data_IF_656119491513
#
_entry.id   IF_656119491513
#
_cell.length_a   1.000
_cell.length_b   1.000
_cell.length_c   1.000
_cell.angle_alpha   90.00
_cell.angle_beta   90.00
_cell.angle_gamma   90.00
#
_symmetry.space_group_name_H-M   'P 1'
#
loop_
_entity.id
_entity.type
_entity.pdbx_description
1 polymer ?
#
# COMPACT_ATOMS: atom_id res chain seq x y z
N UNK A 1 -3.30 1.42 19.04
CA UNK A 1 -5.02 0.17 18.99
C UNK A 1 -5.65 -0.35 17.90
N UNK A 2 -5.66 0.30 16.65
CA UNK A 2 -6.20 0.13 15.30
C UNK A 2 -5.33 -1.21 14.58
N UNK A 3 -3.97 -0.96 14.78
CA UNK A 3 -3.28 -1.85 14.10
C UNK A 3 -3.34 -3.53 14.78
N UNK A 4 -2.95 -3.02 16.22
CA UNK A 4 -3.30 -4.59 16.72
C UNK A 4 -4.70 -5.29 16.40
N UNK A 5 -6.07 -4.82 16.22
CA UNK A 5 -7.17 -4.90 16.00
C UNK A 5 -7.44 -5.63 14.16
N UNK A 6 -6.63 -5.15 13.55
CA UNK A 6 -6.37 -5.85 12.02
C UNK A 6 -5.62 -6.66 11.78
N UNK A 7 -4.21 -6.57 13.16
CA UNK A 7 -3.45 -7.89 13.07
C UNK A 7 -4.24 -8.98 13.44
N UNK A 8 -4.97 -8.87 14.51
CA UNK A 8 -6.03 -10.38 14.80
C UNK A 8 -7.40 -10.37 14.28
N UNK A 9 -7.50 -9.92 13.53
CA UNK A 9 -9.19 -9.89 12.22
C UNK A 9 -7.75 -10.84 11.37
N UNK A 10 -7.06 -10.18 10.60
CA UNK A 10 -6.29 -11.08 9.66
C UNK A 10 -5.57 -12.55 9.97
N UNK A 11 -5.09 -12.79 11.66
CA UNK A 11 -4.78 -13.87 12.24
C UNK A 11 -6.09 -14.77 12.51
N UNK A 12 -7.43 -14.25 12.65
CA UNK A 12 -8.68 -15.01 12.78
C UNK A 12 -8.86 -15.59 11.39
N UNK A 13 -8.79 -14.54 10.22
CA UNK A 13 -9.49 -15.11 9.04
C UNK A 13 -8.83 -16.14 8.23
N UNK A 14 -7.82 -16.20 8.18
CA UNK A 14 -6.16 -16.43 7.70
C UNK A 14 -5.03 -17.64 8.35
N UNK A 15 -4.28 -16.95 9.60
CA UNK A 15 -4.18 -17.83 10.53
C UNK A 15 -2.44 -17.26 10.77
N UNK A 16 -1.98 -17.51 12.03
CA UNK A 16 -0.71 -16.49 12.37
C UNK A 16 0.29 -16.60 11.37
N UNK A 17 0.35 -17.09 10.16
CA UNK A 17 1.57 -16.80 9.08
C UNK A 17 0.96 -15.83 8.26
N UNK A 18 -0.29 -15.20 8.28
CA UNK A 18 -0.67 -14.05 7.11
C UNK A 18 -0.35 -12.93 7.81
N UNK A 19 -0.10 -12.76 9.25
CA UNK A 19 0.12 -11.55 9.55
C UNK A 19 1.27 -10.57 9.20
N UNK A 20 0.52 -9.59 8.70
CA UNK A 20 1.39 -8.42 8.18
C UNK A 20 2.10 -7.83 8.90
N UNK A 21 3.43 -7.74 8.62
CA UNK A 21 4.51 -7.64 9.31
C UNK A 21 4.44 -5.38 9.17
N UNK A 22 4.00 -4.93 8.30
CA UNK A 22 3.51 -3.70 8.18
C UNK A 22 2.07 -3.42 7.68
N UNK A 23 1.93 -2.11 8.59
CA UNK A 23 0.59 -1.23 7.97
C UNK A 23 0.83 0.06 7.33
N UNK A 24 0.60 0.44 6.80
CA UNK A 24 0.28 1.94 6.17
C UNK A 24 -0.76 2.18 5.96
N UNK A 25 -0.73 3.32 7.02
CA UNK A 25 -1.81 4.18 6.76
C UNK A 25 -1.77 5.31 5.04
N UNK A 26 -3.02 5.12 4.50
CA UNK A 26 -3.23 5.93 3.25
C UNK A 26 -4.17 6.68 3.10
N UNK A 27 -4.10 8.26 2.69
CA UNK A 27 -5.27 8.67 2.59
C UNK A 27 -6.31 8.20 0.71
N UNK A 28 -5.25 7.48 -0.01
CA UNK A 28 -6.05 6.97 -1.55
C UNK A 28 -4.96 6.31 -1.50
N UNK A 29 -5.53 5.29 -2.44
CA UNK A 29 -4.42 4.48 -3.45
C UNK A 29 -4.27 4.45 -4.49
N UNK A 30 -3.48 3.85 -5.30
CA UNK A 30 -3.13 4.01 -6.81
C UNK A 30 -4.06 3.26 -7.43
N UNK A 31 -4.70 4.38 -8.27
CA UNK A 31 -5.64 3.63 -8.77
C UNK A 31 -5.83 4.15 -10.16
N UNK A 32 -6.08 3.63 -11.13
CA UNK A 32 -6.55 3.95 -12.58
C UNK A 32 -7.43 4.66 -12.96
N UNK A 33 -7.94 5.23 -14.17
CA UNK A 33 -8.71 6.29 -14.28
C UNK A 33 -9.95 5.33 -14.86
N UNK A 34 -10.08 4.33 -14.35
CA UNK A 34 -10.77 3.11 -14.27
C UNK A 34 -11.44 2.51 -12.89
N UNK A 35 -10.84 3.27 -12.24
CA UNK A 35 -10.73 2.54 -10.88
C UNK A 35 -9.81 1.61 -10.20
N UNK A 36 -9.05 0.83 -11.28
CA UNK A 36 -8.78 -0.37 -11.05
C UNK A 36 -7.10 -0.12 -9.83
N UNK A 37 -7.29 -1.01 -8.58
CA UNK A 37 -6.03 -0.84 -7.89
C UNK A 37 -4.67 -1.52 -8.40
N UNK A 38 -3.69 -0.35 -8.84
CA UNK A 38 -2.33 -0.44 -9.34
C UNK A 38 -1.25 -1.52 -8.52
N UNK A 39 -1.91 -2.69 -8.07
CA UNK A 39 -0.68 -3.30 -6.61
C UNK A 39 0.41 -3.40 -7.19
N UNK A 40 0.84 -2.97 -8.44
CA UNK A 40 2.76 -3.55 -8.80
C UNK A 40 2.99 -2.30 -8.18
N UNK A 41 2.43 -0.72 -8.28
CA UNK A 41 2.88 0.51 -7.98
C UNK A 41 3.27 -0.14 -6.17
N UNK A 42 2.03 -0.29 -5.54
CA UNK A 42 2.05 -0.71 -3.78
C UNK A 42 3.79 -1.60 -3.94
N UNK A 43 3.64 -2.59 -4.65
CA UNK A 43 4.82 -3.86 -4.14
C UNK A 43 6.00 -2.83 -4.31
N UNK A 44 6.31 -2.24 -5.37
CA UNK A 44 7.60 -1.29 -6.04
C UNK A 44 7.93 0.04 -4.56
N UNK A 45 6.83 0.22 -3.82
CA UNK A 45 6.69 1.46 -3.07
C UNK A 45 7.58 0.58 -2.03
N UNK A 46 6.85 -0.40 -1.60
CA UNK A 46 7.13 -1.74 -0.55
C UNK A 46 8.62 -1.85 -0.61
N UNK A 47 9.05 -2.46 -1.75
CA UNK A 47 10.31 -3.10 -1.95
C UNK A 47 11.76 -1.31 -2.00
N UNK A 48 10.94 -0.14 -2.16
CA UNK A 48 11.37 0.76 -2.31
C UNK A 48 12.59 1.14 -3.21
N UNK A 49 11.74 0.79 -4.50
CA UNK A 49 12.10 1.10 -5.63
C UNK A 49 11.99 2.25 -5.98
N UNK A 50 12.80 2.96 -6.68
CA UNK A 50 12.31 4.52 -7.35
C UNK A 50 12.01 4.57 -9.16
N UNK A 51 12.27 3.83 -9.60
CA UNK A 51 11.28 3.16 -10.47
C UNK A 51 10.11 2.59 -10.58
N UNK A 52 8.91 3.09 -10.57
CA UNK A 52 7.71 2.38 -10.74
C UNK A 52 7.32 1.79 -11.94
N UNK A 53 8.05 2.02 -12.84
CA UNK A 53 7.47 1.98 -14.52
C UNK A 53 6.67 2.80 -15.03
N UNK A 54 5.73 2.27 -15.98
CA UNK A 54 4.52 3.27 -16.18
C UNK A 54 3.41 3.57 -15.76
N UNK A 55 3.09 4.62 -14.91
CA UNK A 55 2.15 5.22 -14.34
C UNK A 55 1.02 6.56 -14.60
N UNK A 56 1.29 6.56 -16.26
CA UNK A 56 0.82 7.19 -16.58
C UNK A 56 -0.82 7.11 -16.86
N UNK A 57 -0.98 5.87 -16.62
CA UNK A 57 -2.69 5.36 -16.29
C UNK A 57 -3.36 5.49 -15.08
N UNK A 58 -2.89 6.40 -14.00
CA UNK A 58 -3.27 6.50 -12.87
C UNK A 58 -4.10 7.54 -13.30
N UNK A 59 -5.17 7.72 -11.71
CA UNK A 59 -6.21 8.92 -12.23
C UNK A 59 -5.22 9.80 -11.35
N UNK A 60 -4.82 9.54 -10.30
CA UNK A 60 -3.80 11.02 -9.49
C UNK A 60 -2.58 10.03 -9.25
N UNK A 61 -1.24 10.58 -9.87
CA UNK A 61 0.28 10.24 -9.64
C UNK A 61 0.72 10.49 -8.35
N UNK A 62 -0.13 11.62 -7.76
CA UNK A 62 0.70 12.25 -6.18
C UNK A 62 0.87 11.41 -5.20
N UNK A 63 -0.19 10.52 -5.15
CA UNK A 63 -0.52 9.66 -4.14
C UNK A 63 0.83 8.27 -4.07
N UNK A 64 1.56 8.19 -5.26
CA UNK A 64 2.80 7.36 -4.61
C UNK A 64 3.78 8.15 -4.02
N UNK A 65 3.62 9.39 -4.02
CA UNK A 65 4.79 10.14 -3.25
C UNK A 65 4.28 10.13 -1.90
N UNK A 66 2.78 10.24 -1.96
CA UNK A 66 2.57 10.15 -0.58
C UNK A 66 2.47 9.04 -0.14
N UNK A 67 2.43 7.77 -0.33
CA UNK A 67 2.79 6.54 -0.16
C UNK A 67 4.49 6.20 0.36
N UNK A 68 5.52 6.71 -0.34
CA UNK A 68 6.65 6.71 -0.17
C UNK A 68 6.84 7.42 1.04
N UNK A 69 6.58 8.33 1.28
CA UNK A 69 6.29 9.48 2.36
C UNK A 69 6.08 8.69 3.86
N UNK A 70 4.67 8.10 3.46
CA UNK A 70 3.93 7.38 4.63
C UNK A 70 4.82 6.14 5.08
N UNK A 71 5.69 4.99 4.27
CA UNK A 71 6.12 4.04 4.75
C UNK A 71 7.51 4.69 5.45
N UNK A 72 8.41 5.99 4.77
CA UNK A 72 9.30 6.30 5.71
C UNK A 72 9.55 6.74 6.79
N UNK A 73 8.39 7.45 6.79
CA UNK A 73 7.78 7.58 8.57
C UNK A 73 7.40 6.30 9.52
N UNK A 74 8.38 6.23 10.59
CA UNK A 74 8.24 4.82 11.70
C UNK A 74 6.60 4.94 12.65
#
# INVERSE_FOLDING_TARGET
ELIKELNDQVRKAIGPHARPEEIIFSADLPKTRSGKIMRRVLRGVAEGEDDLGDTSTLADPSVVDDLKEARSQP
#
